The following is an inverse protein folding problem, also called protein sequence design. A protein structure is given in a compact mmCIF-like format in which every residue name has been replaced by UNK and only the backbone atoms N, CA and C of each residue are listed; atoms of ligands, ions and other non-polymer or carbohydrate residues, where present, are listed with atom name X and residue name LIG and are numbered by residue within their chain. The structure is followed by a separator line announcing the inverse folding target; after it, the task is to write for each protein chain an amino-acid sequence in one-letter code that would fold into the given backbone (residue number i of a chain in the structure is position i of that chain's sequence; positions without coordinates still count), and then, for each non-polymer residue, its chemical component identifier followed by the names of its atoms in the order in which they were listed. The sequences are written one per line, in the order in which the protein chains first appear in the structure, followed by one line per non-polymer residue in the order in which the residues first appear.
data_IF_806950158305
#
_entry.id   IF_806950158305
#
_cell.length_a   1.000
_cell.length_b   1.000
_cell.length_c   1.000
_cell.angle_alpha   90.00
_cell.angle_beta   90.00
_cell.angle_gamma   90.00
#
_symmetry.space_group_name_H-M   'P 1'
#
loop_
_entity.id
_entity.type
_entity.pdbx_description
1 polymer ?
#
# COMPACT_ATOMS: atom_id res chain seq x y z
N UNK A 1 7.42 -16.43 31.40
CA UNK A 1 9.08 -16.23 30.88
C UNK A 1 9.89 -15.31 31.80
N UNK A 2 10.17 -16.14 33.03
CA UNK A 2 11.14 -14.65 33.75
C UNK A 2 11.61 -14.01 32.59
N UNK A 3 11.94 -12.79 32.81
CA UNK A 3 12.56 -11.71 32.06
C UNK A 3 13.86 -12.51 31.39
N UNK A 4 14.64 -12.95 32.49
CA UNK A 4 16.05 -13.25 32.08
C UNK A 4 16.25 -14.36 30.87
N UNK A 5 15.08 -15.26 30.67
CA UNK A 5 14.78 -16.30 29.63
C UNK A 5 14.59 -15.95 28.38
N UNK A 6 14.26 -14.69 27.99
CA UNK A 6 14.51 -14.43 26.51
C UNK A 6 15.31 -13.65 26.64
N UNK A 7 16.01 -12.88 27.67
CA UNK A 7 17.78 -12.62 27.31
C UNK A 7 18.47 -13.54 26.58
N UNK A 8 18.12 -14.93 27.30
CA UNK A 8 18.88 -16.09 26.32
C UNK A 8 18.72 -16.90 25.37
N UNK A 9 17.49 -16.38 24.83
CA UNK A 9 17.03 -16.71 23.56
C UNK A 9 17.19 -15.83 22.78
N UNK A 10 17.25 -14.30 22.75
CA UNK A 10 17.77 -13.09 22.06
C UNK A 10 19.48 -13.33 22.07
N UNK A 11 19.83 -13.60 22.97
CA UNK A 11 21.46 -14.15 23.00
C UNK A 11 21.85 -15.23 22.03
N UNK A 12 20.94 -16.34 22.56
CA UNK A 12 21.22 -17.57 21.01
C UNK A 12 21.30 -17.38 19.37
N UNK A 13 19.93 -16.58 19.52
CA UNK A 13 19.72 -16.24 18.32
C UNK A 13 20.50 -15.02 17.44
N UNK A 14 21.06 -13.90 18.52
CA UNK A 14 22.31 -13.05 18.09
C UNK A 14 23.53 -13.80 17.88
N UNK A 15 23.73 -15.21 18.47
CA UNK A 15 25.19 -15.79 18.41
C UNK A 15 24.92 -16.87 16.82
N UNK A 16 23.61 -16.78 16.82
CA UNK A 16 23.92 -17.95 14.98
C UNK A 16 23.97 -16.49 14.36
N UNK A 17 23.60 -15.46 14.11
CA UNK A 17 23.78 -14.33 13.16
C UNK A 17 25.29 -14.57 12.78
N UNK A 18 26.40 -14.70 13.94
CA UNK A 18 27.21 -14.17 14.09
C UNK A 18 28.60 -15.22 13.51
N UNK A 19 27.85 -16.42 13.31
CA UNK A 19 28.42 -17.97 12.69
C UNK A 19 28.55 -17.80 11.25
N UNK A 20 27.89 -16.54 10.87
CA UNK A 20 27.84 -16.84 9.19
C UNK A 20 26.68 -18.01 8.67
N UNK A 21 25.53 -18.09 9.50
CA UNK A 21 24.50 -19.11 9.54
C UNK A 21 23.95 -18.23 8.33
N UNK A 22 23.04 -19.53 7.26
CA UNK A 22 22.49 -18.36 6.16
C UNK A 22 21.76 -17.69 6.49
N UNK A 23 20.64 -17.52 7.57
CA UNK A 23 19.70 -16.93 8.00
C UNK A 23 19.68 -16.68 9.65
N UNK A 24 18.58 -16.05 10.20
CA UNK A 24 18.18 -15.72 11.74
C UNK A 24 17.22 -14.42 11.79
N UNK A 25 16.19 -14.42 12.47
CA UNK A 25 15.56 -13.22 12.86
C UNK A 25 15.13 -13.52 14.71
N UNK A 26 14.21 -11.90 14.82
CA UNK A 26 13.64 -11.86 15.94
C UNK A 26 12.99 -10.27 16.05
N UNK A 27 11.76 -10.24 16.23
CA UNK A 27 11.00 -9.04 16.82
C UNK A 27 9.92 -8.88 17.33
N UNK A 28 9.76 -7.69 18.26
CA UNK A 28 8.63 -7.04 19.76
C UNK A 28 8.73 -5.73 19.97
N UNK A 29 7.60 -5.09 20.21
CA UNK A 29 6.81 -3.85 20.96
C UNK A 29 6.25 -3.97 22.82
N UNK A 30 7.06 -3.19 23.30
CA UNK A 30 7.41 -2.64 24.79
C UNK A 30 5.80 -3.45 25.62
N UNK A 31 4.63 -3.37 25.34
CA UNK A 31 3.67 -4.49 26.09
C UNK A 31 4.04 -5.80 26.08
N UNK A 32 4.64 -6.20 24.67
CA UNK A 32 5.19 -7.46 24.67
C UNK A 32 6.25 -7.80 25.43
N UNK A 33 7.09 -6.86 25.67
CA UNK A 33 8.38 -7.12 26.70
C UNK A 33 7.84 -7.55 28.48
N UNK A 34 6.43 -7.02 29.16
CA UNK A 34 6.52 -7.66 30.10
C UNK A 34 5.81 -8.93 30.42
N UNK A 35 5.42 -9.33 29.53
CA UNK A 35 4.39 -10.86 29.80
C UNK A 35 5.63 -11.86 28.69
N UNK A 36 6.29 -11.59 28.06
CA UNK A 36 6.87 -11.71 26.84
C UNK A 36 6.96 -11.62 25.84
N UNK A 37 7.47 -11.78 24.66
CA UNK A 37 8.06 -11.45 23.28
C UNK A 37 7.90 -12.64 22.25
N UNK A 38 7.00 -12.67 21.01
CA UNK A 38 7.17 -13.72 19.72
C UNK A 38 8.23 -12.95 18.89
N UNK A 39 9.00 -13.31 18.19
CA UNK A 39 9.92 -13.09 17.22
C UNK A 39 9.80 -13.78 15.76
N UNK A 40 9.86 -13.11 14.76
CA UNK A 40 9.29 -13.63 12.81
C UNK A 40 10.51 -13.39 12.18
N UNK A 41 11.38 -14.25 11.45
CA UNK A 41 12.41 -14.45 10.23
C UNK A 41 11.38 -13.59 9.19
N UNK A 42 12.04 -12.54 8.54
CA UNK A 42 11.72 -11.68 7.17
C UNK A 42 13.13 -12.34 6.73
N UNK A 43 13.05 -13.24 5.72
CA UNK A 43 14.08 -13.87 5.21
C UNK A 43 14.30 -12.53 3.99
N UNK A 44 15.36 -12.78 3.48
CA UNK A 44 16.06 -11.81 2.67
C UNK A 44 15.66 -11.69 1.22
N UNK A 45 14.26 -12.63 0.64
CA UNK A 45 13.22 -11.91 0.05
C UNK A 45 12.44 -11.65 0.15
N UNK A 46 12.10 -10.52 1.67
CA UNK A 46 11.72 -9.51 1.94
C UNK A 46 10.02 -9.65 1.91
N UNK A 47 9.19 -9.91 2.97
CA UNK A 47 7.89 -9.32 3.44
C UNK A 47 6.84 -10.13 2.39
N UNK A 48 7.24 -11.19 1.84
CA UNK A 48 6.59 -11.46 0.11
C UNK A 48 5.10 -11.94 0.23
N UNK A 49 5.03 -12.52 1.55
CA UNK A 49 3.87 -13.50 1.85
C UNK A 49 3.13 -13.55 3.03
N UNK A 50 3.67 -12.52 3.90
CA UNK A 50 2.68 -12.08 5.25
C UNK A 50 1.70 -10.89 4.58
N UNK A 51 1.40 -10.60 3.81
CA UNK A 51 -0.09 -9.88 3.20
C UNK A 51 -0.60 -10.68 2.08
N UNK A 52 -1.39 -11.92 2.22
CA UNK A 52 -2.19 -12.65 1.22
C UNK A 52 -2.73 -11.21 0.39
N UNK A 53 -2.91 -11.21 -1.01
CA UNK A 53 -3.14 -10.80 -1.65
C UNK A 53 -4.24 -11.17 -3.20
N UNK A 54 -4.85 -11.33 -3.19
CA UNK A 54 -6.01 -11.08 -4.63
C UNK A 54 -6.11 -10.38 -5.54
N UNK A 55 -4.89 -10.52 -6.58
CA UNK A 55 -5.15 -9.38 -8.13
C UNK A 55 -6.52 -10.15 -8.63
N UNK A 56 -7.42 -9.28 -8.08
CA UNK A 56 -8.58 -8.92 -8.69
C UNK A 56 -9.51 -7.72 -7.88
N UNK A 57 -10.14 -7.00 -9.43
CA UNK A 57 -10.79 -5.42 -8.87
C UNK A 57 -11.84 -5.42 -7.68
N UNK A 58 -11.94 -4.91 -6.91
CA UNK A 58 -12.98 -4.72 -6.32
C UNK A 58 -14.28 -4.53 -6.78
N UNK A 59 -16.01 -5.27 -6.85
CA UNK A 59 -17.01 -5.18 -7.77
C UNK A 59 -17.82 -4.38 -8.60
N UNK A 60 -17.68 -2.92 -7.13
CA UNK A 60 -18.10 -2.45 -7.29
C UNK A 60 -17.59 -0.94 -7.45
N UNK A 61 -18.35 -0.26 -8.93
CA UNK A 61 -18.05 1.42 -9.32
C UNK A 61 -18.73 2.18 -8.17
N UNK A 62 -17.87 2.50 -7.41
CA UNK A 62 -18.38 4.23 -6.89
C UNK A 62 -18.99 5.29 -7.01
N UNK A 63 -20.17 5.61 -6.53
CA UNK A 63 -20.66 6.30 -7.51
C UNK A 63 -20.15 8.12 -6.82
N UNK A 64 -21.34 9.09 -7.52
CA UNK A 64 -20.58 10.50 -7.12
C UNK A 64 -21.23 10.07 -5.35
N UNK A 65 -20.21 10.33 -4.60
CA UNK A 65 -20.24 9.93 -3.10
C UNK A 65 -19.09 9.36 -2.50
N UNK A 66 -18.62 8.76 -3.01
CA UNK A 66 -17.10 7.83 -2.92
C UNK A 66 -16.64 8.79 -1.34
N UNK A 67 -16.85 8.43 -0.38
CA UNK A 67 -16.23 8.78 0.89
C UNK A 67 -15.14 8.25 1.39
N UNK A 68 -13.79 9.30 1.39
CA UNK A 68 -12.69 8.74 1.90
C UNK A 68 -11.61 9.29 1.57
N UNK A 69 -10.14 9.27 1.68
CA UNK A 69 -9.16 10.07 1.71
C UNK A 69 -7.80 9.35 2.47
N UNK A 70 -7.13 10.06 1.75
CA UNK A 70 -5.58 9.89 3.11
C UNK A 70 -5.77 10.43 4.53
N UNK A 71 -4.97 9.45 5.12
CA UNK A 71 -5.03 9.66 6.87
C UNK A 71 -3.38 9.87 6.88
N UNK A 72 -2.69 10.53 8.14
CA UNK A 72 -1.83 10.94 8.60
C UNK A 72 -1.72 10.08 9.86
N UNK A 73 -0.81 9.30 10.84
CA UNK A 73 -0.89 8.96 12.13
C UNK A 73 0.18 10.61 12.74
N UNK A 74 -0.27 11.64 13.13
CA UNK A 74 0.35 12.73 14.19
C UNK A 74 -0.13 13.03 15.51
N UNK A 75 0.61 12.71 16.34
CA UNK A 75 0.85 13.04 17.53
C UNK A 75 1.24 14.47 17.80
N UNK A 76 -0.08 15.30 18.43
CA UNK A 76 -0.04 16.90 19.02
C UNK A 76 0.27 16.67 20.11
N UNK A 77 1.25 17.34 20.77
CA UNK A 77 1.57 17.55 22.60
C UNK A 77 1.32 19.29 22.76
N UNK A 78 0.71 19.77 23.52
CA UNK A 78 0.64 20.52 24.25
C UNK A 78 1.55 20.80 25.27
N UNK A 79 2.25 21.83 25.47
CA UNK A 79 3.63 21.67 26.67
C UNK A 79 2.75 22.92 27.68
N UNK A 80 3.24 22.90 29.00
CA UNK A 80 2.79 23.58 29.86
C UNK A 80 2.50 25.48 29.76
N UNK A 81 3.41 25.69 28.70
CA UNK A 81 3.57 26.51 28.61
C UNK A 81 2.56 27.49 27.55
N UNK A 82 1.91 26.29 27.04
CA UNK A 82 0.78 26.45 25.96
C UNK A 82 1.66 26.33 24.20
N UNK A 83 2.71 26.06 24.07
CA UNK A 83 3.24 25.51 22.76
C UNK A 83 3.12 23.90 22.46
N UNK A 84 2.55 24.21 21.26
CA UNK A 84 2.43 22.48 20.23
C UNK A 84 3.82 22.22 20.05
N UNK A 85 3.93 20.93 20.22
CA UNK A 85 4.69 20.20 19.06
C UNK A 85 4.07 18.90 18.41
N UNK A 86 4.39 18.81 17.36
CA UNK A 86 3.69 17.92 16.62
C UNK A 86 4.97 16.62 16.11
N UNK A 87 4.53 15.58 16.10
CA UNK A 87 5.26 14.29 15.50
C UNK A 87 4.66 13.42 14.65
N UNK A 88 5.12 13.54 13.24
CA UNK A 88 4.47 13.06 12.42
C UNK A 88 4.98 11.19 12.56
N UNK A 89 4.26 10.11 12.35
CA UNK A 89 4.25 8.94 13.05
C UNK A 89 4.54 7.99 11.62
N UNK A 90 4.23 8.87 10.55
CA UNK A 90 4.06 8.14 9.31
C UNK A 90 4.34 9.04 8.36
N UNK A 91 5.72 8.70 7.43
CA UNK A 91 6.12 8.97 6.52
C UNK A 91 5.43 9.23 5.34
N UNK A 92 4.21 8.17 5.28
CA UNK A 92 3.54 8.77 3.91
C UNK A 92 1.75 8.02 4.54
N UNK A 93 0.74 8.68 3.90
CA UNK A 93 -0.95 9.04 3.56
C UNK A 93 -1.38 7.41 3.77
N UNK A 94 -1.85 6.62 4.64
CA UNK A 94 -2.87 5.68 4.67
C UNK A 94 -4.03 5.82 3.98
N UNK A 95 -4.60 5.00 2.94
CA UNK A 95 -5.82 5.30 2.61
C UNK A 95 -6.69 4.37 3.55
N UNK A 96 -7.81 5.48 3.77
CA UNK A 96 -9.33 4.72 4.28
C UNK A 96 -9.99 5.23 3.03
N UNK A 97 -11.53 4.27 3.03
CA UNK A 97 -12.45 4.51 2.06
C UNK A 97 -13.60 3.84 2.49
N UNK A 98 -15.26 4.39 2.12
CA UNK A 98 -16.03 3.52 2.84
C UNK A 98 -16.85 3.25 1.30
N UNK A 99 -16.68 2.13 0.76
CA UNK A 99 -17.27 1.67 -0.37
C UNK A 99 -18.85 1.34 -0.34
N UNK A 100 -19.12 1.57 0.75
CA UNK A 100 -20.69 1.26 1.22
C UNK A 100 -21.97 2.00 0.03
N UNK A 101 -21.51 3.22 -0.15
CA UNK A 101 -22.12 4.40 -1.53
C UNK A 101 -22.43 3.36 -2.41
N UNK A 102 -21.83 2.33 -3.06
CA UNK A 102 -21.67 1.47 -4.36
C UNK A 102 -22.55 0.74 -4.28
N UNK A 103 -23.40 0.51 -3.27
CA UNK A 103 -24.32 -0.64 -3.72
C UNK A 103 -25.88 0.06 -3.91
N UNK A 104 -26.05 0.10 -5.44
CA UNK A 104 -26.94 0.19 -5.77
C UNK A 104 -28.80 -0.66 -6.51
N UNK A 105 -28.33 -1.63 -6.19
CA UNK A 105 -29.22 -3.09 -6.29
C UNK A 105 -29.02 -4.27 -5.52
N UNK A 106 -30.25 -5.36 -5.71
CA UNK A 106 -30.07 -6.71 -4.98
C UNK A 106 -28.57 -7.38 -5.40
N UNK A 107 -28.11 -7.04 -7.06
CA UNK A 107 -26.93 -7.54 -7.63
C UNK A 107 -25.61 -7.25 -6.90
N UNK A 108 -25.54 -5.94 -7.18
CA UNK A 108 -24.34 -5.23 -6.06
C UNK A 108 -24.12 -5.67 -4.71
N UNK A 109 -25.50 -5.89 -4.06
CA UNK A 109 -25.44 -6.45 -2.51
C UNK A 109 -25.18 -8.17 -2.67
N UNK A 110 -25.60 -8.85 -3.55
CA UNK A 110 -24.94 -10.53 -4.00
C UNK A 110 -23.29 -10.38 -4.34
N UNK A 111 -23.45 -9.70 -5.42
CA UNK A 111 -21.62 -8.65 -5.71
C UNK A 111 -20.68 -8.70 -4.65
N UNK A 112 -21.23 -7.92 -3.44
CA UNK A 112 -20.57 -7.40 -2.63
C UNK A 112 -20.59 -8.72 -1.31
N UNK A 113 -21.29 -9.26 -1.34
CA UNK A 113 -21.55 -10.79 -0.21
C UNK A 113 -20.52 -11.67 -1.03
N UNK A 114 -20.76 -12.27 -2.08
CA UNK A 114 -19.79 -13.15 -2.92
C UNK A 114 -18.53 -12.55 -2.35
N UNK A 115 -17.64 -11.52 -2.89
CA UNK A 115 -16.31 -10.97 -2.89
C UNK A 115 -15.94 -10.99 -1.55
N UNK A 116 -16.91 -10.32 -0.68
CA UNK A 116 -16.30 -10.53 0.85
C UNK A 116 -15.72 -11.52 1.45
N UNK A 117 -16.65 -12.72 1.20
CA UNK A 117 -16.41 -14.30 1.58
C UNK A 117 -15.04 -14.95 0.68
N UNK A 118 -15.34 -14.59 -0.13
CA UNK A 118 -13.83 -14.48 -1.26
C UNK A 118 -12.45 -14.48 -0.85
N UNK A 119 -12.90 -13.01 0.23
CA UNK A 119 -11.66 -12.77 0.72
C UNK A 119 -11.55 -12.62 2.09
N UNK A 120 -12.33 -13.87 2.97
CA UNK A 120 -12.44 -13.79 4.23
C UNK A 120 -12.61 -12.75 5.24
N UNK A 121 -13.13 -11.90 4.76
CA UNK A 121 -12.87 -10.37 5.27
C UNK A 121 -12.10 -9.62 5.70
N UNK A 122 -11.02 -9.62 6.49
CA UNK A 122 -9.98 -8.89 6.69
C UNK A 122 -8.78 -9.64 5.91
N UNK A 123 -8.61 -10.70 5.99
CA UNK A 123 -7.80 -11.77 5.62
C UNK A 123 -6.62 -11.59 4.26
N UNK A 124 -7.16 -11.14 3.00
CA UNK A 124 -6.90 -10.84 1.51
C UNK A 124 -7.54 -9.30 1.41
N UNK A 125 -6.20 -8.64 0.77
CA UNK A 125 -6.31 -7.56 0.15
C UNK A 125 -6.95 -8.05 -1.63
N UNK A 126 -6.90 -6.77 -2.06
CA UNK A 126 -7.59 -6.60 -3.23
C UNK A 126 -7.18 -5.10 -4.38
N UNK A 127 -7.74 -5.35 -5.47
CA UNK A 127 -7.51 -4.32 -5.83
C UNK A 127 -8.77 -3.09 -6.12
N UNK A 128 -8.34 -1.86 -5.75
CA UNK A 128 -9.66 -0.80 -5.96
C UNK A 128 -9.18 0.27 -6.47
N UNK A 129 -10.03 0.55 -7.56
CA UNK A 129 -10.10 1.76 -8.50
C UNK A 129 -10.23 3.38 -7.77
N UNK A 130 -9.60 3.77 -6.89
CA UNK A 130 -10.16 5.02 -6.05
C UNK A 130 -10.85 6.30 -7.64
N UNK A 131 -12.00 6.92 -7.50
CA UNK A 131 -12.26 7.39 -8.17
C UNK A 131 -11.53 8.98 -8.49
N UNK A 132 -10.97 9.30 -7.01
CA UNK A 132 -10.72 10.57 -6.83
C UNK A 132 -9.23 10.98 -7.09
N UNK A 133 -8.48 9.77 -6.76
CA UNK A 133 -6.80 10.07 -7.34
C UNK A 133 -6.17 8.99 -8.11
N UNK A 134 -6.93 7.88 -8.82
CA UNK A 134 -6.46 7.11 -9.96
C UNK A 134 -5.59 7.28 -10.60
N UNK A 135 -5.35 8.47 -11.32
CA UNK A 135 -4.13 8.82 -12.40
C UNK A 135 -3.28 9.58 -11.75
N UNK A 136 -1.49 9.39 -12.54
CA UNK A 136 -0.50 9.86 -12.14
C UNK A 136 -0.84 11.58 -11.90
N UNK A 137 -1.69 12.18 -12.90
CA UNK A 137 -2.32 13.67 -13.57
C UNK A 137 -0.83 13.91 -14.14
N UNK A 138 -0.39 14.36 -14.41
CA UNK A 138 0.87 14.62 -15.43
C UNK A 138 1.81 13.30 -15.25
N UNK A 139 3.01 13.73 -15.91
CA UNK A 139 3.69 12.68 -16.04
C UNK A 139 4.74 12.74 -15.22
N UNK A 140 5.03 11.61 -14.57
CA UNK A 140 6.07 11.97 -13.63
C UNK A 140 8.11 11.62 -13.34
N UNK A 141 7.98 11.91 -13.01
CA UNK A 141 9.88 11.78 -12.94
C UNK A 141 10.26 10.61 -12.43
N UNK A 142 10.40 9.69 -12.77
CA UNK A 142 10.97 8.46 -12.33
C UNK A 142 12.22 8.62 -11.81
N UNK A 143 13.20 8.83 -12.65
CA UNK A 143 14.83 9.05 -12.36
C UNK A 143 15.68 9.44 -13.63
N UNK A 144 16.82 9.32 -13.23
CA UNK A 144 17.60 10.28 -14.37
C UNK A 144 18.38 8.74 -14.48
N UNK A 145 18.20 8.45 -15.70
CA UNK A 145 19.29 7.63 -16.72
C UNK A 145 20.65 8.14 -16.18
N UNK A 146 21.56 7.07 -15.73
CA UNK A 146 22.86 6.60 -15.33
C UNK A 146 23.65 5.87 -16.35
N UNK A 147 22.93 5.39 -17.06
CA UNK A 147 24.19 4.25 -18.56
C UNK A 147 23.96 2.77 -17.20
N UNK A 148 23.61 2.47 -16.26
CA UNK A 148 23.35 1.23 -16.18
C UNK A 148 22.29 0.76 -15.15
N UNK A 149 21.49 1.62 -14.46
CA UNK A 149 20.14 1.07 -14.14
C UNK A 149 18.57 0.58 -15.15
N UNK A 150 18.17 -0.24 -14.96
CA UNK A 150 17.54 -0.69 -15.90
C UNK A 150 15.79 -0.73 -15.62
N UNK A 151 15.92 -0.64 -14.23
CA UNK A 151 14.71 -0.32 -13.20
C UNK A 151 14.22 0.59 -12.81
N UNK A 152 12.85 1.12 -12.91
CA UNK A 152 12.66 2.42 -12.32
C UNK A 152 11.35 2.24 -11.80
N UNK A 153 10.87 2.51 -10.44
CA UNK A 153 9.84 2.50 -9.94
C UNK A 153 8.83 3.52 -10.37
N UNK A 154 7.23 2.85 -10.38
CA UNK A 154 6.38 3.75 -10.51
C UNK A 154 5.84 4.57 -9.34
N UNK A 155 5.92 6.36 -9.73
CA UNK A 155 6.03 6.90 -8.60
C UNK A 155 5.17 7.92 -8.43
N UNK A 156 4.18 8.20 -7.92
CA UNK A 156 2.91 9.98 -7.88
C UNK A 156 3.61 11.07 -7.23
N UNK A 157 4.12 11.87 -7.39
CA UNK A 157 4.53 13.17 -6.29
C UNK A 157 3.08 13.83 -5.53
N UNK A 158 3.32 14.21 -4.82
CA UNK A 158 2.19 15.21 -4.10
C UNK A 158 2.86 16.54 -3.56
N UNK A 159 2.53 17.60 -3.73
CA UNK A 159 3.39 18.91 -3.12
C UNK A 159 4.56 19.31 -4.15
N UNK A 160 5.19 20.12 -3.46
CA UNK A 160 6.18 20.92 -4.53
C UNK A 160 7.90 20.06 -3.77
N UNK A 161 8.71 20.44 -4.32
CA UNK A 161 10.16 19.65 -4.57
C UNK A 161 10.68 20.30 -3.06
N UNK A 162 9.97 20.65 -2.12
CA UNK A 162 11.04 20.89 -0.77
C UNK A 162 10.19 20.42 0.08
N UNK A 163 8.96 19.49 -0.02
CA UNK A 163 8.25 19.03 1.42
C UNK A 163 7.54 17.77 0.30
N UNK A 164 7.99 17.42 -0.83
CA UNK A 164 7.16 16.52 -1.37
C UNK A 164 6.85 15.28 -0.83
N UNK A 165 6.19 14.65 -1.12
CA UNK A 165 5.78 13.92 -0.59
C UNK A 165 5.52 12.87 -1.87
N UNK A 166 6.17 11.31 -1.36
CA UNK A 166 6.80 10.64 -2.78
C UNK A 166 6.25 9.23 -2.38
N UNK A 167 4.99 8.93 -3.16
CA UNK A 167 4.07 7.37 -3.24
C UNK A 167 4.49 6.44 -4.54
N UNK A 168 4.67 5.29 -3.38
CA UNK A 168 5.47 4.26 -4.94
C UNK A 168 3.32 3.42 -5.38
N UNK A 169 3.57 3.39 -6.31
CA UNK A 169 2.63 2.93 -7.28
C UNK A 169 2.81 1.84 -7.71
N UNK A 170 2.21 0.66 -7.07
CA UNK A 170 2.65 -0.66 -7.27
C UNK A 170 1.61 -1.69 -7.53
N UNK A 171 0.35 -0.95 -8.07
CA UNK A 171 -0.70 -1.47 -9.01
C UNK A 171 -1.27 -0.68 -10.04
N UNK A 172 -0.42 -0.36 -10.89
CA UNK A 172 -0.40 -0.02 -12.13
C UNK A 172 -1.69 -0.82 -13.10
N UNK A 173 -2.42 0.43 -13.69
CA UNK A 173 -3.40 -0.58 -15.01
C UNK A 173 -2.50 -0.31 -16.08
N UNK A 174 -1.98 -1.59 -16.58
CA UNK A 174 -0.95 -2.17 -17.28
C UNK A 174 -1.19 -1.04 -18.70
N UNK A 175 -2.51 -1.03 -19.47
CA UNK A 175 -2.64 -1.03 -20.61
C UNK A 175 -2.52 0.88 -20.65
N UNK A 176 -2.57 1.41 -19.86
CA UNK A 176 -2.53 3.06 -19.33
C UNK A 176 -0.84 3.17 -19.18
N UNK A 177 0.12 2.87 -19.06
CA UNK A 177 1.50 3.23 -18.83
C UNK A 177 1.96 3.34 -20.01
N UNK A 178 2.59 5.28 -20.17
CA UNK A 178 2.63 5.32 -20.90
C UNK A 178 4.41 6.00 -20.59
N UNK A 179 5.53 5.48 -21.23
CA UNK A 179 6.89 5.84 -20.71
C UNK A 179 7.53 6.48 -21.86
N UNK A 180 8.57 7.66 -21.13
CA UNK A 180 9.19 8.34 -21.94
C UNK A 180 10.83 8.85 -21.33
N UNK A 181 11.59 8.87 -22.49
CA UNK A 181 12.71 8.73 -22.06
C UNK A 181 13.61 9.83 -22.67
N UNK A 182 14.20 10.65 -22.20
CA UNK A 182 15.05 12.48 -22.99
C UNK A 182 13.45 12.73 -23.86
N UNK A 183 12.64 12.99 -23.35
CA UNK A 183 11.49 13.46 -23.76
C UNK A 183 10.87 12.75 -24.96
N UNK A 184 11.34 11.59 -25.20
CA UNK A 184 10.39 10.79 -26.89
C UNK A 184 9.60 9.89 -25.70
N UNK A 185 8.72 9.33 -26.42
CA UNK A 185 7.96 8.33 -26.14
C UNK A 185 8.66 7.15 -26.55
N UNK A 186 8.70 5.88 -25.81
CA UNK A 186 9.09 4.65 -25.87
C UNK A 186 8.03 3.67 -26.04
N UNK A 187 7.63 3.20 -27.32
CA UNK A 187 6.63 2.40 -27.67
C UNK A 187 7.23 0.58 -27.33
N UNK A 188 8.39 0.29 -27.33
CA UNK A 188 9.48 -0.73 -27.21
C UNK A 188 10.53 -0.71 -26.26
N UNK A 189 11.04 -1.84 -25.88
CA UNK A 189 12.41 -1.49 -25.36
C UNK A 189 12.33 -1.67 -23.58
N UNK A 190 10.94 -1.97 -23.16
CA UNK A 190 10.84 -1.58 -21.59
C UNK A 190 9.39 -2.67 -21.58
N UNK A 191 8.96 -3.28 -20.47
CA UNK A 191 8.29 -3.93 -19.75
C UNK A 191 7.75 -4.30 -18.27
N UNK A 192 6.50 -3.55 -18.16
CA UNK A 192 5.97 -3.02 -16.68
C UNK A 192 6.33 -4.49 -15.88
N UNK A 193 7.11 -4.74 -15.05
CA UNK A 193 7.54 -5.40 -13.69
C UNK A 193 6.62 -5.48 -13.03
N UNK A 194 6.69 -6.49 -12.11
CA UNK A 194 6.03 -6.63 -10.65
C UNK A 194 6.13 -5.81 -9.81
N UNK A 195 5.12 -5.11 -8.69
CA UNK A 195 5.13 -4.27 -7.88
C UNK A 195 5.26 -2.75 -8.83
N UNK A 196 4.83 -2.80 -10.06
CA UNK A 196 4.65 -1.10 -10.21
C UNK A 196 5.99 -0.75 -11.15
N UNK A 197 7.28 -1.32 -12.06
CA UNK A 197 8.50 -1.22 -12.23
C UNK A 197 8.62 -1.12 -13.88
N UNK A 198 8.75 0.27 -14.57
CA UNK A 198 9.02 0.18 -15.54
C UNK A 198 11.15 -0.58 -15.65
N UNK A 199 10.46 -1.51 -16.42
CA UNK A 199 12.27 -2.33 -16.50
C UNK A 199 12.04 -2.12 -17.81
N UNK A 200 13.76 -1.49 -18.36
CA UNK A 200 14.35 -1.07 -19.62
C UNK A 200 15.01 -2.91 -20.25
N UNK A 201 15.01 -2.78 -21.47
CA UNK A 201 15.86 -3.73 -21.88
C UNK A 201 17.75 -3.19 -22.03
N UNK A 202 17.51 -1.88 -22.22
CA UNK A 202 18.91 -0.91 -22.34
C UNK A 202 18.83 -0.23 -21.41
N UNK A 203 19.77 0.02 -20.24
CA UNK A 203 20.14 0.90 -19.56
C UNK A 203 19.55 2.54 -20.32
N UNK A 204 18.46 3.74 -19.85
CA UNK A 204 19.22 4.76 -20.01
C UNK A 204 19.86 5.69 -20.19
N UNK A 205 20.48 6.22 -21.38
CA UNK A 205 21.50 6.83 -21.42
C UNK A 205 21.75 7.57 -20.27
N UNK A 206 22.91 8.19 -20.19
CA UNK A 206 23.13 9.29 -18.94
C UNK A 206 22.76 10.20 -19.23
N UNK A 207 22.36 11.18 -17.95
CA UNK A 207 21.54 12.31 -18.47
C UNK A 207 19.74 11.92 -18.75
N UNK A 208 19.69 10.96 -19.28
CA UNK A 208 18.14 11.14 -19.90
C UNK A 208 17.03 10.84 -18.66
N UNK A 209 15.74 11.69 -18.56
CA UNK A 209 14.95 11.30 -17.89
C UNK A 209 14.34 10.83 -18.34
N UNK A 210 13.64 9.92 -17.29
CA UNK A 210 13.16 8.60 -17.49
C UNK A 210 11.35 9.26 -16.81
N UNK A 211 10.58 9.38 -17.66
CA UNK A 211 9.12 9.64 -17.06
C UNK A 211 8.20 8.94 -17.38
N UNK A 212 7.04 8.84 -17.24
CA UNK A 212 5.80 8.40 -16.70
C UNK A 212 4.36 8.79 -16.45
N UNK A 213 3.48 8.49 -17.01
CA UNK A 213 2.10 8.34 -16.75
C UNK A 213 1.35 7.32 -16.77
N UNK A 214 0.12 7.39 -16.11
CA UNK A 214 -0.37 5.85 -15.72
C UNK A 214 -1.82 6.01 -15.04
N UNK A 215 -2.73 5.11 -15.16
CA UNK A 215 -3.70 5.17 -14.04
C UNK A 215 -3.39 3.87 -12.97
N UNK A 216 -3.57 3.74 -11.90
CA UNK A 216 -3.23 2.54 -11.21
C UNK A 216 -4.33 2.59 -9.95
N UNK A 217 -4.63 1.45 -9.62
CA UNK A 217 -5.39 1.21 -8.55
C UNK A 217 -4.66 0.94 -6.72
N UNK A 218 -5.39 1.26 -5.71
CA UNK A 218 -4.98 1.16 -4.30
C UNK A 218 -5.24 0.01 -4.10
N UNK A 219 -4.11 -0.84 -3.23
CA UNK A 219 -4.11 -2.37 -2.70
C UNK A 219 -5.15 -1.80 -1.43
N UNK A 220 -6.40 -2.47 -1.32
CA UNK A 220 -6.37 -2.48 -0.11
C UNK A 220 -7.33 -4.04 0.23
N UNK A 221 -7.56 -4.02 1.63
CA UNK A 221 -8.81 -5.05 2.41
C UNK A 221 -9.45 -3.67 3.14
N UNK A 222 -10.80 -5.24 3.23
CA UNK A 222 -11.56 -4.75 4.46
C UNK A 222 -11.06 -4.45 5.51
N UNK A 223 -11.51 -3.65 5.92
CA UNK A 223 -11.33 -3.50 7.76
C UNK A 223 -12.21 -3.95 8.71
N UNK A 224 -12.66 -4.16 7.99
CA UNK A 224 -14.25 -5.43 9.28
C UNK A 224 -13.93 -6.88 8.92
N UNK A 225 -13.97 -7.64 9.48
CA UNK A 225 -14.31 -9.14 9.63
C UNK A 225 -15.98 -9.60 9.17
N UNK A 226 -16.89 -8.38 9.82
CA UNK A 226 -18.09 -8.05 9.22
C UNK A 226 -18.83 -7.04 8.27
N UNK A 227 -19.71 -7.45 7.74
CA UNK A 227 -20.05 -6.24 6.91
C UNK A 227 -21.91 -6.45 7.67
N UNK A 228 -22.42 -5.81 7.97
CA UNK A 228 -23.80 -5.71 8.51
C UNK A 228 -24.61 -5.35 6.91
N UNK A 229 -25.11 -5.97 6.08
CA UNK A 229 -25.96 -5.71 5.02
C UNK A 229 -27.12 -5.51 5.09
N UNK A 230 -28.28 -4.92 4.93
CA UNK A 230 -30.12 -5.13 5.08
C UNK A 230 -30.59 -4.73 3.52
N UNK A 231 -31.50 -5.68 3.43
CA UNK A 231 -32.59 -5.18 2.14
C UNK A 231 -33.15 -4.17 2.77
N UNK A 232 -33.77 -4.56 3.96
CA UNK A 232 -34.80 -3.18 3.91
C UNK A 232 -34.28 -2.29 4.87
N UNK A 233 -33.12 -1.77 5.28
CA UNK A 233 -32.30 -0.62 5.30
C UNK A 233 -31.97 -0.27 4.01
N UNK A 234 -31.36 -0.77 2.97
CA UNK A 234 -31.64 -0.29 1.68
C UNK A 234 -32.63 0.17 0.74
N UNK A 235 -33.64 -0.65 1.26
CA UNK A 235 -35.42 -0.43 0.80
C UNK A 235 -35.77 1.19 1.33
N UNK A 236 -35.35 1.19 2.23
CA UNK A 236 -35.46 3.42 3.33
C UNK A 236 -34.55 3.84 3.16
N UNK A 237 -33.52 3.41 2.26
CA UNK A 237 -32.56 4.63 1.91
C UNK A 237 -31.02 4.35 3.01
N UNK A 238 -30.92 3.39 3.33
CA UNK A 238 -30.21 3.29 4.57
C UNK A 238 -29.11 2.86 3.47
N UNK A 239 -27.69 3.77 3.94
CA UNK A 239 -26.50 2.80 3.16
C UNK A 239 -25.53 2.33 3.99
N UNK A 240 -25.72 0.88 3.51
CA UNK A 240 -24.55 0.21 4.34
C UNK A 240 -23.03 0.53 4.32
N UNK A 241 -22.13 0.20 5.61
CA UNK A 241 -21.13 0.92 5.84
C UNK A 241 -20.34 -0.21 5.14
N UNK A 242 -19.21 0.04 4.21
CA UNK A 242 -18.70 -1.09 3.67
C UNK A 242 -16.80 -0.42 3.82
N UNK A 243 -16.15 -0.41 4.85
CA UNK A 243 -14.90 -0.36 5.15
C UNK A 243 -13.69 -0.73 4.40
N UNK A 244 -12.75 0.18 3.91
CA UNK A 244 -11.78 -0.96 3.05
C UNK A 244 -10.78 0.36 3.53
N UNK A 245 -9.33 -0.56 3.91
CA UNK A 245 -8.25 0.16 4.21
C UNK A 245 -7.13 0.03 3.33
N UNK A 246 -5.93 0.75 2.80
CA UNK A 246 -5.47 0.79 2.14
C UNK A 246 -4.00 -0.19 3.23
N UNK A 247 -3.36 -1.45 1.76
CA UNK A 247 -2.59 -1.94 2.55
C UNK A 247 -1.14 -1.83 1.79
N UNK A 248 -0.17 -1.38 2.91
CA UNK A 248 1.13 -1.23 2.43
C UNK A 248 1.80 -2.23 1.59
N UNK A 249 2.37 -2.16 0.77
CA UNK A 249 3.34 -2.76 -0.53
C UNK A 249 4.60 -2.26 -0.17
N UNK A 250 5.62 -3.08 -0.63
CA UNK A 250 7.08 -2.22 -1.07
C UNK A 250 7.39 -2.83 -2.05
#
# INVERSE_FOLDING_TARGET
MVAADWERIAAAAASSLTRGVAETFVWAWPQVARDGFTAFELTADGESDVTAFHDVLFPLQLGYGAAGGPEFSTQVVVTGSGHEQRNSQWADARLYYDAGLGVRSEADLSALIAFFRARRGQAHGFRFSDPLDRTSGEEQLLGVGDGGATRFALVKHYGEAGDRQTRRITRPVAGSVVVRVGGAVRMQGWALGAGGHVDFEVPPAVGAPVMAGFDFDVPVRFAADRIDVSIAGWRAGELPSVPLVEVRED
#
